data_IF_164191115856
#
_entry.id   IF_164191115856
#
_cell.length_a   1.000
_cell.length_b   1.000
_cell.length_c   1.000
_cell.angle_alpha   90.00
_cell.angle_beta   90.00
_cell.angle_gamma   90.00
#
_symmetry.space_group_name_H-M   'P 1'
#
loop_
_entity.id
_entity.type
_entity.pdbx_description
1 polymer ?
#
# COMPACT_ATOMS: atom_id res chain seq x y z
N UNK A 1 9.71 -16.53 -25.07
CA UNK A 1 8.86 -16.96 -23.42
C UNK A 1 7.85 -16.15 -23.78
N UNK A 2 6.57 -17.06 -23.82
CA UNK A 2 5.47 -16.15 -24.14
C UNK A 2 4.37 -15.80 -22.96
N UNK A 3 4.42 -14.14 -23.27
CA UNK A 3 4.12 -13.24 -22.67
C UNK A 3 1.96 -13.21 -22.66
N UNK A 4 1.36 -14.01 -23.27
CA UNK A 4 -0.27 -14.76 -23.34
C UNK A 4 -0.12 -15.43 -22.47
N UNK A 5 0.71 -16.13 -21.68
CA UNK A 5 0.30 -17.26 -20.57
C UNK A 5 0.10 -17.07 -19.57
N UNK A 6 0.29 -15.11 -19.00
CA UNK A 6 -0.32 -14.83 -17.50
C UNK A 6 -1.73 -14.83 -17.29
N UNK A 7 -1.95 -16.30 -16.62
CA UNK A 7 -3.11 -16.26 -16.09
C UNK A 7 -3.82 -15.34 -15.26
N UNK A 8 -4.86 -14.83 -15.36
CA UNK A 8 -5.89 -13.69 -14.41
C UNK A 8 -5.16 -13.60 -12.61
N UNK A 9 -4.51 -14.81 -12.53
CA UNK A 9 -4.48 -15.51 -11.19
C UNK A 9 -3.16 -15.33 -10.90
N UNK A 10 -1.97 -14.55 -11.56
CA UNK A 10 -0.91 -13.55 -11.68
C UNK A 10 -0.99 -12.66 -11.59
N UNK A 11 -1.87 -11.75 -11.55
CA UNK A 11 -1.87 -10.40 -11.31
C UNK A 11 -2.23 -9.83 -10.37
N UNK A 12 -2.27 -11.14 -9.05
CA UNK A 12 -2.05 -10.72 -7.37
C UNK A 12 -1.33 -11.36 -7.10
N UNK A 13 0.05 -11.00 -6.48
CA UNK A 13 1.25 -11.67 -6.30
C UNK A 13 1.31 -12.75 -5.64
N UNK A 14 1.48 -13.97 -5.82
CA UNK A 14 1.75 -15.01 -5.46
C UNK A 14 0.65 -15.79 -5.09
N UNK A 15 0.78 -17.31 -5.25
CA UNK A 15 -0.22 -18.26 -4.52
C UNK A 15 -0.56 -17.44 -2.83
N UNK A 16 -1.53 -18.08 -2.20
CA UNK A 16 -1.78 -18.07 -0.79
C UNK A 16 -0.80 -19.00 -0.55
N UNK A 17 -0.49 -19.05 0.22
CA UNK A 17 0.38 -20.27 1.53
C UNK A 17 -0.58 -21.31 1.82
N UNK A 18 -0.43 -22.30 1.95
CA UNK A 18 -1.15 -23.45 2.60
C UNK A 18 -1.09 -23.33 3.56
N UNK A 19 -0.41 -22.39 4.64
CA UNK A 19 -0.09 -22.24 6.27
C UNK A 19 -0.36 -21.23 6.17
N UNK A 20 -1.77 -20.16 5.93
CA UNK A 20 -1.98 -18.55 5.64
C UNK A 20 -2.54 -18.90 7.19
N UNK A 21 -3.82 -19.55 7.21
CA UNK A 21 -4.44 -19.70 8.47
C UNK A 21 -3.97 -19.95 9.52
N UNK A 22 -2.88 -20.72 10.01
CA UNK A 22 -2.34 -20.96 10.80
C UNK A 22 -1.27 -20.12 11.10
N UNK A 23 -0.67 -19.50 10.36
CA UNK A 23 0.42 -17.94 10.24
C UNK A 23 -1.05 -16.94 10.77
N UNK A 24 -1.72 -16.59 10.32
CA UNK A 24 -2.57 -15.33 10.69
C UNK A 24 -3.03 -15.91 12.60
N UNK A 25 -3.61 -17.08 12.60
CA UNK A 25 -3.65 -17.05 14.19
C UNK A 25 -2.72 -17.22 14.75
N UNK A 26 -1.41 -17.72 14.73
CA UNK A 26 0.10 -17.27 15.52
C UNK A 26 0.29 -15.52 15.42
N UNK A 27 -0.01 -14.90 14.89
CA UNK A 27 0.41 -13.81 14.58
C UNK A 27 -0.80 -12.88 16.19
N UNK A 28 -1.82 -13.25 15.24
CA UNK A 28 -3.37 -12.70 16.18
C UNK A 28 -3.22 -13.03 17.70
N UNK A 29 -2.34 -14.33 18.03
CA UNK A 29 -2.69 -14.75 19.26
C UNK A 29 -0.72 -13.80 20.01
N UNK A 30 -0.26 -13.55 19.37
CA UNK A 30 1.27 -13.30 19.12
C UNK A 30 1.07 -11.67 19.71
N UNK A 31 -0.10 -11.10 19.24
CA UNK A 31 -0.04 -9.59 18.90
C UNK A 31 -1.51 -8.75 19.27
N UNK A 32 -1.89 -9.84 19.36
CA UNK A 32 -3.67 -9.08 20.21
C UNK A 32 -3.95 -10.21 21.40
N UNK A 33 -3.18 -10.63 21.72
CA UNK A 33 -4.46 -11.42 23.02
C UNK A 33 -5.54 -11.51 23.54
N UNK A 34 -5.44 -11.86 24.54
CA UNK A 34 -7.11 -12.25 24.91
C UNK A 34 -7.84 -13.02 24.16
N UNK A 35 -9.08 -12.61 23.13
CA UNK A 35 -9.71 -13.37 22.86
C UNK A 35 -9.03 -14.77 21.57
N UNK A 36 -8.26 -13.94 21.15
CA UNK A 36 -7.54 -14.53 19.64
C UNK A 36 -6.33 -15.99 20.97
N UNK A 37 -5.89 -15.97 22.02
CA UNK A 37 -5.03 -16.81 22.82
C UNK A 37 -5.68 -18.14 22.53
N UNK A 38 -7.32 -18.25 22.67
CA UNK A 38 -8.31 -19.35 23.08
C UNK A 38 -8.28 -19.68 21.72
N UNK A 39 -8.26 -18.68 20.19
CA UNK A 39 -8.49 -19.68 19.19
C UNK A 39 -7.80 -20.68 18.69
N UNK A 40 -8.41 -21.73 17.64
CA UNK A 40 -8.34 -22.80 16.79
C UNK A 40 -8.30 -22.62 15.21
N UNK A 41 -8.04 -22.70 14.42
CA UNK A 41 -8.06 -22.89 12.76
C UNK A 41 -9.40 -23.05 12.55
N UNK A 42 -10.18 -23.47 13.52
CA UNK A 42 -11.41 -24.24 12.90
C UNK A 42 -12.34 -22.83 13.81
N UNK A 43 -11.81 -22.23 14.42
CA UNK A 43 -12.52 -21.17 15.01
C UNK A 43 -12.39 -20.00 14.46
N UNK A 44 -11.50 -19.79 13.34
CA UNK A 44 -11.47 -18.41 12.63
C UNK A 44 -11.69 -18.72 10.78
N UNK A 45 -11.92 -17.58 10.90
CA UNK A 45 -12.00 -17.38 9.17
C UNK A 45 -10.93 -16.29 8.56
N UNK A 46 -10.02 -16.87 7.48
CA UNK A 46 -9.20 -16.07 6.63
C UNK A 46 -9.32 -16.21 5.66
N UNK A 47 -9.92 -14.47 5.04
CA UNK A 47 -10.04 -14.30 3.90
C UNK A 47 -8.90 -13.26 3.37
N UNK A 48 -8.82 -13.70 2.01
CA UNK A 48 -7.39 -12.88 1.27
C UNK A 48 -8.13 -11.64 0.51
N UNK A 49 -7.70 -10.62 1.60
CA UNK A 49 -7.88 -9.22 0.77
C UNK A 49 -7.29 -8.62 -0.57
N UNK A 50 -8.03 -8.61 -1.89
CA UNK A 50 -7.67 -8.02 -2.98
C UNK A 50 -7.56 -6.85 -3.50
N UNK A 51 -6.63 -6.39 -4.25
CA UNK A 51 -6.49 -5.00 -4.80
C UNK A 51 -4.83 -4.21 -4.36
N UNK A 52 -4.20 -4.92 -3.77
CA UNK A 52 -3.08 -4.74 -3.60
C UNK A 52 -2.05 -4.98 -4.21
N UNK A 53 -1.25 -3.98 -4.77
CA UNK A 53 -0.30 -4.75 -6.49
C UNK A 53 0.92 -5.45 -5.25
N UNK A 54 1.20 -4.48 -4.24
CA UNK A 54 2.79 -4.99 -3.64
C UNK A 54 2.71 -6.24 -2.01
N UNK A 55 1.80 -5.99 -1.95
CA UNK A 55 1.83 -6.89 -0.23
C UNK A 55 0.46 -7.67 -0.05
N UNK A 56 0.35 -8.76 0.11
CA UNK A 56 -0.60 -9.40 0.54
C UNK A 56 -1.59 -9.32 1.68
N UNK A 57 -2.93 -9.26 1.64
CA UNK A 57 -3.40 -8.45 3.08
C UNK A 57 -4.57 -9.89 3.00
N UNK A 58 -4.51 -9.70 4.67
CA UNK A 58 -5.78 -10.96 4.87
C UNK A 58 -6.39 -10.16 5.91
N UNK A 59 -7.82 -10.89 5.62
CA UNK A 59 -9.15 -10.38 7.15
C UNK A 59 -8.65 -11.65 7.77
N UNK A 60 -8.36 -11.75 9.05
CA UNK A 60 -8.87 -12.64 10.32
C UNK A 60 -9.96 -12.50 10.80
N UNK A 61 -10.41 -13.43 11.03
CA UNK A 61 -11.97 -13.13 11.48
C UNK A 61 -12.39 -14.12 12.94
N UNK A 62 -12.66 -14.15 14.13
CA UNK A 62 -13.32 -15.21 14.87
C UNK A 62 -14.64 -15.42 14.49
N UNK A 63 -15.28 -16.68 13.95
CA UNK A 63 -16.18 -17.46 13.67
C UNK A 63 -17.30 -16.94 15.43
N UNK A 64 -18.25 -15.83 15.47
CA UNK A 64 -19.06 -16.40 16.33
C UNK A 64 -20.32 -16.89 16.26
N UNK A 65 -20.54 -17.31 17.17
CA UNK A 65 -22.71 -17.98 16.74
C UNK A 65 -23.34 -16.78 18.05
N UNK A 66 -22.51 -15.63 18.81
CA UNK A 66 -23.45 -15.20 19.29
C UNK A 66 -23.16 -13.64 19.34
N UNK A 67 -23.58 -12.85 19.52
CA UNK A 67 -24.06 -11.07 19.68
C UNK A 67 -22.54 -10.43 20.09
N UNK A 68 -22.01 -9.54 19.50
CA UNK A 68 -20.88 -8.81 20.08
C UNK A 68 -20.79 -8.21 21.26
N UNK A 69 -19.96 -8.77 22.13
CA UNK A 69 -19.57 -7.90 23.76
C UNK A 69 -19.64 -6.64 23.31
N UNK A 70 -20.16 -5.68 23.58
CA UNK A 70 -19.61 -4.48 23.66
C UNK A 70 -18.55 -3.70 24.26
N UNK A 71 -17.63 -4.96 24.93
CA UNK A 71 -16.45 -4.81 26.17
C UNK A 71 -15.39 -5.09 25.94
N UNK A 72 -14.90 -5.80 24.49
CA UNK A 72 -13.42 -6.05 24.70
C UNK A 72 -12.49 -5.14 23.92
N UNK A 73 -11.37 -4.51 24.59
CA UNK A 73 -10.66 -3.50 24.16
C UNK A 73 -9.67 -4.59 23.17
N UNK A 74 -10.21 -5.73 22.70
CA UNK A 74 -9.27 -6.60 21.41
C UNK A 74 -10.49 -6.97 20.69
N UNK A 75 -9.99 -6.13 19.14
CA UNK A 75 -11.04 -6.39 17.95
C UNK A 75 -11.36 -8.21 17.56
N UNK A 76 -12.12 -8.82 17.15
CA UNK A 76 -12.69 -9.73 16.71
C UNK A 76 -12.57 -10.41 15.22
N UNK A 77 -11.97 -9.17 14.74
CA UNK A 77 -11.50 -8.98 13.00
C UNK A 77 -10.62 -7.73 13.06
N UNK A 78 -9.58 -8.41 11.98
CA UNK A 78 -8.37 -7.46 11.60
C UNK A 78 -7.60 -7.74 10.23
N UNK A 79 -6.97 -6.96 9.83
CA UNK A 79 -6.20 -6.98 8.40
C UNK A 79 -4.74 -7.12 9.24
N UNK A 80 -4.46 -8.19 8.40
CA UNK A 80 -3.04 -8.67 8.76
C UNK A 80 -2.43 -8.55 7.14
N UNK A 81 -1.00 -7.49 7.37
CA UNK A 81 -0.35 -7.29 5.95
C UNK A 81 0.36 -7.62 5.84
N UNK A 82 1.19 -9.06 4.97
CA UNK A 82 2.22 -9.30 4.72
C UNK A 82 3.25 -8.72 3.91
N UNK A 83 4.44 -8.46 3.95
CA UNK A 83 5.22 -7.44 3.37
C UNK A 83 6.03 -8.64 1.96
N UNK A 84 6.12 -8.77 1.29
CA UNK A 84 6.93 -9.44 0.17
C UNK A 84 8.60 -9.70 0.77
N UNK A 85 9.38 -10.70 -0.09
CA UNK A 85 10.75 -10.90 -0.18
C UNK A 85 11.50 -9.96 -0.05
N UNK A 86 11.14 -9.25 -0.87
CA UNK A 86 11.93 -7.56 -1.48
C UNK A 86 11.26 -6.70 -0.36
N UNK A 87 10.23 -7.03 0.61
CA UNK A 87 10.17 -6.32 1.74
C UNK A 87 10.66 -6.85 2.39
N UNK A 88 10.92 -7.37 3.77
CA UNK A 88 12.28 -7.63 4.76
C UNK A 88 13.50 -7.21 5.10
N UNK A 89 13.37 -6.99 6.03
CA UNK A 89 14.42 -5.85 6.57
C UNK A 89 15.84 -7.12 6.53
N UNK A 90 15.95 -6.82 5.40
CA UNK A 90 17.46 -8.21 5.34
C UNK A 90 18.53 -7.91 4.66
N UNK A 91 18.62 -6.97 3.80
CA UNK A 91 19.64 -6.23 2.78
C UNK A 91 20.24 -5.10 3.13
N UNK A 92 20.36 -4.51 4.68
CA UNK A 92 20.69 -3.07 4.11
C UNK A 92 20.05 -1.84 3.52
N UNK A 93 18.91 -1.90 3.24
CA UNK A 93 18.00 -1.35 2.50
C UNK A 93 16.87 -0.70 3.99
N UNK A 94 17.24 -1.06 5.07
CA UNK A 94 16.28 -0.92 6.36
C UNK A 94 16.52 0.78 6.46
N UNK A 95 16.81 1.74 6.01
CA UNK A 95 16.25 3.29 6.68
C UNK A 95 14.74 3.49 5.79
N UNK A 96 14.41 2.79 4.82
CA UNK A 96 13.74 3.72 3.69
C UNK A 96 12.54 2.90 4.18
N UNK A 97 12.36 1.36 4.84
CA UNK A 97 11.84 0.78 5.53
C UNK A 97 11.02 1.13 6.62
N UNK A 98 12.41 1.83 7.40
CA UNK A 98 11.94 2.17 8.60
C UNK A 98 11.19 3.51 8.57
N UNK A 99 11.01 4.37 7.73
CA UNK A 99 10.48 5.24 7.64
C UNK A 99 8.97 5.28 7.02
N UNK A 100 8.92 4.52 6.14
CA UNK A 100 7.64 3.78 5.69
C UNK A 100 6.74 3.16 7.19
N UNK A 101 7.55 2.62 8.32
CA UNK A 101 7.32 2.32 9.39
C UNK A 101 6.78 3.17 10.45
N UNK A 102 7.34 4.63 10.12
CA UNK A 102 7.28 5.63 11.09
C UNK A 102 5.69 6.35 10.79
N UNK A 103 5.79 6.25 8.75
CA UNK A 103 4.36 6.91 8.47
C UNK A 103 3.58 6.42 8.76
N UNK A 104 3.21 4.82 8.89
CA UNK A 104 2.16 3.86 8.54
C UNK A 104 1.87 4.40 10.27
N UNK A 105 2.58 4.47 11.34
CA UNK A 105 2.23 4.75 12.62
C UNK A 105 1.55 6.30 12.49
N UNK A 106 1.98 7.04 12.19
CA UNK A 106 1.65 8.55 12.45
C UNK A 106 0.57 8.16 11.55
N UNK A 107 0.25 8.05 10.32
CA UNK A 107 -1.20 8.10 9.54
C UNK A 107 -2.05 7.03 10.65
N UNK A 108 -2.04 6.45 11.34
CA UNK A 108 -2.54 5.60 12.15
C UNK A 108 -3.28 6.49 13.45
N UNK A 109 -1.58 6.60 14.15
CA UNK A 109 -2.14 7.67 15.27
C UNK A 109 -2.74 8.80 15.07
N UNK A 110 -2.73 9.71 14.05
CA UNK A 110 -3.52 10.89 13.73
C UNK A 110 -4.96 10.68 13.03
N UNK A 111 -5.48 8.87 12.82
CA UNK A 111 -7.07 9.22 12.46
C UNK A 111 -7.10 9.07 11.16
N UNK A 112 -6.01 9.25 10.21
CA UNK A 112 -6.08 9.03 8.88
C UNK A 112 -6.03 7.82 7.94
N UNK A 113 -5.78 6.86 8.60
CA UNK A 113 -5.77 5.48 8.24
C UNK A 113 -5.76 4.25 9.63
N UNK A 114 -5.81 3.04 8.99
CA UNK A 114 -6.28 1.96 9.53
C UNK A 114 -5.35 1.95 10.82
N UNK A 115 -6.18 2.12 12.29
CA UNK A 115 -5.22 1.58 13.30
C UNK A 115 -4.41 0.56 13.57
N UNK A 116 -2.90 0.63 13.72
CA UNK A 116 -2.03 -0.40 13.75
C UNK A 116 -2.31 -1.35 15.43
N UNK A 117 -2.52 -2.85 15.28
CA UNK A 117 -2.21 -3.27 16.35
C UNK A 117 -1.35 -3.81 16.61
N UNK A 118 -0.29 -4.28 15.69
CA UNK A 118 0.68 -4.87 15.70
C UNK A 118 1.52 -5.05 14.78
N UNK A 119 3.25 -4.85 15.11
CA UNK A 119 3.89 -5.31 13.76
C UNK A 119 4.68 -6.24 14.23
N UNK A 120 5.60 -6.52 13.25
CA UNK A 120 6.34 -7.88 13.33
C UNK A 120 7.06 -8.18 12.33
N UNK A 121 8.56 -8.89 12.27
CA UNK A 121 9.08 -8.95 10.82
C UNK A 121 8.52 -9.49 10.12
N UNK A 122 8.14 -8.94 8.62
CA UNK A 122 7.39 -9.31 7.82
C UNK A 122 5.89 -8.92 7.78
N UNK A 123 5.61 -8.08 8.46
CA UNK A 123 4.03 -7.40 8.26
C UNK A 123 3.79 -6.56 9.48
N UNK A 124 2.41 -5.94 9.36
CA UNK A 124 1.34 -5.50 10.34
C UNK A 124 -0.14 -6.15 10.32
N UNK A 125 -0.57 -5.65 11.87
CA UNK A 125 -1.45 -6.28 12.13
C UNK A 125 -2.42 -4.75 12.20
N UNK A 126 -3.64 -4.56 11.16
CA UNK A 126 -4.25 -3.22 11.57
C UNK A 126 -5.66 -3.90 11.63
N UNK A 127 -6.73 -2.52 11.86
CA UNK A 127 -7.79 -2.86 12.05
C UNK A 127 -8.65 -2.90 10.83
N UNK A 128 -9.42 -3.75 10.16
CA UNK A 128 -10.19 -4.12 9.44
C UNK A 128 -11.20 -3.42 9.34
N UNK A 129 -11.84 -2.30 8.19
CA UNK A 129 -12.63 -1.86 8.19
C UNK A 129 -13.46 -2.60 6.94
N UNK A 130 -14.95 -2.69 7.28
CA UNK A 130 -15.62 -2.86 5.81
C UNK A 130 -16.11 -1.47 5.25
N UNK A 131 -15.24 -1.81 3.95
CA UNK A 131 -15.26 -0.72 3.22
C UNK A 131 -15.65 -0.83 1.74
N UNK A 132 -16.29 0.29 1.04
CA UNK A 132 -15.99 0.14 -0.75
C UNK A 132 -15.43 0.97 -1.27
N UNK A 133 -14.76 1.08 -2.28
CA UNK A 133 -13.88 1.95 -2.44
C UNK A 133 -14.77 3.21 -3.47
N UNK A 134 -13.68 4.46 -3.23
CA UNK A 134 -14.28 5.43 -3.85
C UNK A 134 -14.46 5.90 -5.22
N UNK A 135 -15.77 5.70 -6.06
CA UNK A 135 -15.72 5.22 -7.43
C UNK A 135 -16.33 6.38 -8.15
N UNK A 136 -16.91 6.56 -9.19
CA UNK A 136 -17.47 7.36 -10.45
C UNK A 136 -18.69 8.02 -9.68
N UNK A 137 -19.19 7.50 -9.23
CA UNK A 137 -21.08 7.38 -8.60
C UNK A 137 -20.98 8.86 -7.47
N UNK A 138 -19.73 8.20 -6.44
CA UNK A 138 -18.94 9.22 -5.50
C UNK A 138 -18.47 10.89 -6.02
N UNK A 139 -17.74 10.64 -6.83
CA UNK A 139 -17.34 12.06 -7.61
C UNK A 139 -18.48 12.77 -8.34
N UNK A 140 -19.81 12.55 -8.31
CA UNK A 140 -20.66 12.74 -8.43
C UNK A 140 -21.55 13.79 -7.02
N UNK A 141 -20.94 13.58 -5.69
CA UNK A 141 -21.60 13.62 -4.72
C UNK A 141 -20.72 15.17 -4.33
N UNK A 142 -20.92 15.75 -4.10
CA UNK A 142 -19.91 17.86 -3.87
C UNK A 142 -20.01 17.20 -2.30
N UNK A 143 -20.79 16.64 -1.81
CA UNK A 143 -19.95 16.30 0.03
C UNK A 143 -19.26 15.01 0.66
N UNK A 144 -19.33 13.86 -0.36
CA UNK A 144 -18.08 13.22 -0.39
C UNK A 144 -16.67 13.41 -0.79
N UNK A 145 -16.65 14.03 -1.85
CA UNK A 145 -15.57 15.20 -3.15
C UNK A 145 -14.86 15.86 -1.90
N UNK A 146 -15.66 16.88 -0.73
CA UNK A 146 -15.37 17.43 0.37
C UNK A 146 -14.52 16.61 1.32
N UNK A 147 -15.12 15.71 1.61
CA UNK A 147 -14.54 14.72 2.54
C UNK A 147 -13.32 14.02 2.55
N UNK A 148 -13.30 13.94 0.95
CA UNK A 148 -12.14 13.46 0.55
C UNK A 148 -11.04 14.32 0.68
N UNK A 149 -11.37 15.54 0.00
CA UNK A 149 -9.95 16.44 0.20
C UNK A 149 -10.16 17.42 1.60
N UNK A 150 -10.77 17.19 2.35
CA UNK A 150 -10.34 17.12 4.20
C UNK A 150 -9.45 16.09 4.28
N UNK A 151 -9.71 15.09 4.38
CA UNK A 151 -8.85 13.99 4.32
C UNK A 151 -7.43 14.07 3.59
N UNK A 152 -7.26 14.48 2.85
CA UNK A 152 -6.03 14.96 1.71
C UNK A 152 -5.48 16.51 2.17
N UNK A 153 -5.73 17.48 3.46
CA UNK A 153 -5.56 18.68 3.51
C UNK A 153 -5.00 18.28 4.60
N UNK A 154 -5.71 17.12 5.78
CA UNK A 154 -4.59 16.45 6.95
C UNK A 154 -3.81 16.14 7.03
N UNK A 155 -3.48 14.93 5.42
CA UNK A 155 -2.21 14.62 5.77
C UNK A 155 -1.10 15.78 5.04
N UNK A 156 -1.32 16.47 4.46
CA UNK A 156 -0.76 17.35 3.68
C UNK A 156 0.11 18.30 5.02
N UNK A 157 -0.85 18.36 6.44
CA UNK A 157 -0.75 19.37 7.56
C UNK A 157 0.11 18.44 8.34
N UNK A 158 0.49 16.85 8.13
CA UNK A 158 1.27 16.14 9.22
C UNK A 158 2.52 16.55 9.32
N UNK A 159 2.93 16.66 10.72
CA UNK A 159 4.30 16.63 10.89
C UNK A 159 5.19 15.66 10.93
N UNK A 160 5.49 15.01 9.83
CA UNK A 160 6.14 13.89 9.73
C UNK A 160 7.44 14.16 9.85
N UNK A 161 8.68 13.10 10.51
CA UNK A 161 10.28 13.49 10.93
C UNK A 161 10.71 12.35 9.63
N UNK A 162 10.37 12.64 8.37
CA UNK A 162 11.11 12.17 6.99
C UNK A 162 11.91 13.69 6.30
N UNK A 163 12.54 12.90 5.25
CA UNK A 163 13.56 13.65 4.78
C UNK A 163 12.72 14.50 4.09
N UNK A 164 12.39 15.99 4.34
CA UNK A 164 11.84 17.32 3.45
C UNK A 164 12.66 17.32 2.08
N UNK A 165 12.40 16.53 1.09
CA UNK A 165 13.22 16.66 -0.30
C UNK A 165 12.00 17.06 -1.34
N UNK A 166 12.36 16.96 -2.11
CA UNK A 166 11.64 16.61 -3.35
C UNK A 166 12.06 15.52 -4.13
N UNK A 167 11.27 14.49 -3.20
CA UNK A 167 11.28 13.05 -4.07
C UNK A 167 11.13 12.56 -5.77
N UNK A 168 9.85 13.38 -6.23
CA UNK A 168 9.64 12.97 -7.25
C UNK A 168 10.59 13.23 -8.82
N UNK A 169 11.15 14.32 -8.57
CA UNK A 169 12.60 14.08 -9.78
C UNK A 169 13.23 13.91 -9.76
N UNK A 170 13.95 13.39 -8.45
CA UNK A 170 15.31 12.42 -7.87
C UNK A 170 15.03 11.10 -8.12
N UNK A 171 13.33 10.28 -8.39
CA UNK A 171 12.85 8.93 -8.29
C UNK A 171 12.73 8.96 -9.94
N UNK A 172 12.31 9.82 -10.64
CA UNK A 172 11.68 9.92 -12.31
C UNK A 172 13.25 9.63 -12.75
N UNK A 173 14.32 10.84 -12.70
CA UNK A 173 15.60 10.64 -13.48
C UNK A 173 15.92 9.47 -13.10
N UNK A 174 16.17 8.81 -11.79
CA UNK A 174 16.66 7.22 -11.49
C UNK A 174 15.71 6.33 -12.47
N UNK A 175 14.69 6.55 -12.47
CA UNK A 175 13.72 5.20 -13.00
C UNK A 175 14.19 5.42 -14.58
N UNK A 176 14.30 6.70 -15.57
CA UNK A 176 15.02 7.01 -16.84
C UNK A 176 16.13 6.35 -16.91
N UNK A 177 17.24 7.07 -16.20
CA UNK A 177 18.21 6.08 -15.79
C UNK A 177 17.98 4.14 -16.05
N UNK A 178 17.43 3.77 -15.41
CA UNK A 178 16.94 2.02 -15.51
C UNK A 178 16.33 1.74 -16.81
N UNK A 179 15.96 2.86 -17.02
CA UNK A 179 15.03 2.05 -18.41
C UNK A 179 15.96 2.72 -19.56
N UNK A 180 16.72 3.73 -19.93
CA UNK A 180 17.51 3.81 -20.60
C UNK A 180 18.95 2.41 -20.97
N UNK A 181 19.14 2.27 -19.99
CA UNK A 181 20.28 1.22 -19.78
C UNK A 181 19.62 -0.48 -19.58
N UNK A 182 18.59 -0.29 -19.77
CA UNK A 182 17.68 -1.65 -19.89
C UNK A 182 17.70 -2.48 -21.11
N UNK A 183 18.44 -3.29 -21.91
CA UNK A 183 18.55 -3.47 -23.09
C UNK A 183 16.64 -4.12 -23.56
N UNK A 184 16.24 -4.60 -22.12
CA UNK A 184 14.95 -5.41 -22.40
C UNK A 184 13.97 -4.20 -23.03
N UNK A 185 14.04 -2.66 -22.24
CA UNK A 185 13.02 -1.69 -22.78
C UNK A 185 13.50 -1.59 -24.43
N UNK A 186 14.67 -1.73 -24.77
CA UNK A 186 14.53 -0.88 -25.86
C UNK A 186 13.65 -2.09 -27.31
N UNK A 187 14.00 -3.27 -27.01
CA UNK A 187 13.47 -4.56 -27.25
C UNK A 187 11.80 -4.78 -27.20
N UNK A 188 10.85 -4.28 -25.93
CA UNK A 188 9.94 -3.48 -25.79
C UNK A 188 8.85 -2.79 -26.50
N UNK A 189 10.12 -1.35 -26.84
CA UNK A 189 9.77 -0.48 -27.28
C UNK A 189 9.63 -0.82 -29.14
N UNK A 190 10.47 -1.29 -29.29
CA UNK A 190 9.95 -1.80 -31.20
C UNK A 190 9.59 -2.94 -31.52
N UNK A 191 8.82 -3.60 -30.14
CA UNK A 191 7.96 -5.02 -30.43
C UNK A 191 6.69 -4.14 -30.36
N UNK A 192 6.08 -3.46 -28.99
CA UNK A 192 4.61 -2.66 -29.09
C UNK A 192 4.63 -1.20 -29.76
N UNK A 193 5.72 -1.09 -30.84
CA UNK A 193 5.61 -0.40 -31.73
C UNK A 193 5.53 1.13 -30.85
N UNK A 194 5.61 1.87 -29.88
CA UNK A 194 5.72 2.54 -29.11
C UNK A 194 6.98 4.24 -29.89
N UNK A 195 5.88 4.18 -30.75
CA UNK A 195 6.26 5.38 -31.99
C UNK A 195 7.09 6.83 -30.63
N UNK A 196 6.30 7.30 -29.55
CA UNK A 196 6.39 8.10 -28.77
C UNK A 196 7.35 8.25 -28.17
N UNK A 197 7.97 7.27 -27.74
CA UNK A 197 9.37 6.95 -27.01
C UNK A 197 10.41 6.58 -28.39
N UNK A 198 10.10 6.79 -29.31
CA UNK A 198 11.14 6.31 -30.48
C UNK A 198 11.18 7.75 -31.43
N UNK A 199 10.63 8.53 -30.82
CA UNK A 199 10.57 9.83 -31.29
C UNK A 199 10.63 11.27 -30.69
N UNK A 200 10.54 10.59 -29.28
CA UNK A 200 10.87 11.68 -27.96
C UNK A 200 11.96 11.12 -27.44
N UNK A 201 12.83 12.22 -26.84
CA UNK A 201 13.75 12.19 -25.77
C UNK A 201 13.15 12.24 -24.35
N UNK A 202 12.69 10.61 -23.51
CA UNK A 202 12.30 11.20 -22.25
C UNK A 202 12.90 12.25 -21.55
N UNK A 203 14.33 11.80 -21.43
CA UNK A 203 14.92 13.00 -20.78
C UNK A 203 14.61 14.35 -20.82
N UNK A 204 14.21 15.36 -22.45
CA UNK A 204 14.34 16.20 -22.51
C UNK A 204 12.85 16.61 -21.80
N UNK A 205 11.56 15.79 -22.34
CA UNK A 205 10.42 15.87 -21.42
C UNK A 205 10.49 15.76 -20.26
N UNK A 206 11.31 15.22 -19.18
CA UNK A 206 11.22 15.10 -17.79
C UNK A 206 12.17 16.72 -17.47
N UNK A 207 13.42 17.08 -17.97
CA UNK A 207 13.71 18.23 -17.84
C UNK A 207 12.91 19.23 -18.58
N UNK A 208 11.71 19.52 -19.55
CA UNK A 208 10.87 20.39 -19.91
C UNK A 208 9.72 20.22 -18.65
N UNK A 209 9.20 19.14 -17.90
CA UNK A 209 8.43 19.22 -17.06
C UNK A 209 9.08 19.89 -15.34
N UNK A 210 10.41 19.55 -15.39
CA UNK A 210 11.07 20.01 -14.46
C UNK A 210 11.01 21.60 -14.45
N UNK A 211 11.53 22.12 -15.43
CA UNK A 211 11.64 23.53 -15.31
C UNK A 211 9.91 23.95 -15.24
N UNK A 212 9.01 23.27 -15.80
CA UNK A 212 8.23 24.58 -15.39
C UNK A 212 7.70 23.80 -14.01
N UNK A 213 7.46 23.00 -13.18
CA UNK A 213 7.16 22.95 -11.67
C UNK A 213 8.09 23.88 -11.24
N UNK A 214 9.61 23.72 -11.24
CA UNK A 214 10.28 24.59 -10.87
C UNK A 214 9.80 26.39 -10.47
N UNK A 215 8.94 26.82 -11.33
CA UNK A 215 8.20 27.92 -11.95
C UNK A 215 7.23 28.29 -11.12
N UNK A 216 6.51 26.91 -10.32
CA UNK A 216 5.35 27.16 -9.66
C UNK A 216 5.37 27.07 -8.39
N UNK A 217 5.05 28.23 -7.71
CA UNK A 217 5.39 28.13 -5.94
C UNK A 217 4.38 27.31 -5.44
N UNK A 218 4.37 25.97 -5.68
CA UNK A 218 3.91 25.01 -4.43
C UNK A 218 4.65 24.84 -3.11
N UNK A 219 3.53 24.61 -2.15
CA UNK A 219 4.43 24.25 -1.07
C UNK A 219 4.82 22.94 -0.86
N UNK A 220 6.03 22.51 0.03
CA UNK A 220 6.57 21.22 0.04
C UNK A 220 5.90 20.93 1.25
N UNK A 221 4.83 19.57 1.06
CA UNK A 221 4.02 19.50 2.28
C UNK A 221 4.24 17.87 2.23
N UNK A 222 3.75 16.84 3.25
CA UNK A 222 3.69 15.49 3.40
C UNK A 222 2.83 15.38 2.56
N UNK A 223 2.78 14.36 1.32
CA UNK A 223 1.91 14.05 0.32
C UNK A 223 1.50 12.74 0.13
N UNK A 224 0.50 12.12 0.04
CA UNK A 224 -0.07 10.51 -0.34
C UNK A 224 0.90 10.05 -1.30
N UNK A 225 1.24 10.84 -2.28
CA UNK A 225 1.55 10.46 -3.67
C UNK A 225 1.12 9.00 -4.46
N UNK A 226 0.09 8.84 -3.92
CA UNK A 226 -1.15 7.67 -4.58
C UNK A 226 -2.29 7.90 -4.40
N UNK A 227 -2.56 8.71 -4.86
CA UNK A 227 -3.77 9.31 -4.02
C UNK A 227 -5.19 9.20 -4.92
N UNK A 228 -5.52 7.75 -5.48
CA UNK A 228 -6.73 7.16 -6.55
C UNK A 228 -7.76 6.67 -5.67
N UNK A 229 -8.78 6.32 -6.39
CA UNK A 229 -10.00 5.26 -5.93
C UNK A 229 -9.82 4.42 -5.18
N UNK A 230 -8.83 3.72 -5.10
CA UNK A 230 -8.45 2.36 -4.99
C UNK A 230 -7.80 2.45 -3.28
N UNK A 231 -7.49 3.73 -3.20
CA UNK A 231 -6.60 4.05 -1.94
C UNK A 231 -7.50 4.89 -1.12
N UNK A 232 -9.03 5.43 -1.19
CA UNK A 232 -9.86 6.09 -0.90
C UNK A 232 -11.07 5.22 -0.76
#
# INVERSE_FOLDING_TARGET
TDFNATNQTDLIRGETPVDIVDTCLELCKQYLSGVWTQQTVDTIEVKRITGGLTNQMYCCRIKSDGEESPQTAVPREVAIRLYGRKNLITDGSGGERLGDIIIGLMVSHNGLGPRVYGMFNGGQILAYYKHRHFGLADQNRPQLVRQVFEGLARIHAMDVPVKRKHWFFTTAYNWYNIIENDPKTQTLVNELNLNALKTHSLKAELDFVKQLVDKCDSPLVFCHNDFRSVNI
#
